data_IF_006021309068
#
_entry.id   IF_006021309068
#
_cell.length_a   1.000
_cell.length_b   1.000
_cell.length_c   1.000
_cell.angle_alpha   90.00
_cell.angle_beta   90.00
_cell.angle_gamma   90.00
#
_symmetry.space_group_name_H-M   'P 1'
#
loop_
_entity.id
_entity.type
_entity.pdbx_description
1 polymer ?
#
# COMPACT_ATOMS: atom_id res chain seq x y z
N UNK A 1 7.27 -0.96 19.39
CA UNK A 1 7.07 -2.01 18.84
C UNK A 1 6.13 -1.81 17.59
N UNK A 2 6.71 -1.96 16.44
CA UNK A 2 6.34 -2.01 15.40
C UNK A 2 4.98 -2.37 14.97
N UNK A 3 3.78 -1.82 14.90
CA UNK A 3 2.70 -2.55 14.64
C UNK A 3 2.63 -2.77 12.87
N UNK A 4 2.32 -4.35 12.81
CA UNK A 4 2.77 -4.69 11.86
C UNK A 4 1.10 -4.86 10.98
N UNK A 5 0.85 -4.81 9.80
CA UNK A 5 -0.15 -4.51 8.64
C UNK A 5 -0.74 -5.93 7.79
N UNK A 6 -1.63 -6.68 8.04
CA UNK A 6 -1.27 -7.51 7.05
C UNK A 6 -2.24 -7.71 5.28
N UNK A 7 -2.36 -7.76 4.26
CA UNK A 7 -1.83 -7.82 2.75
C UNK A 7 -3.74 -6.65 2.79
N UNK A 8 -4.60 -7.79 3.43
CA UNK A 8 -5.96 -7.50 3.62
C UNK A 8 -6.11 -6.25 4.23
N UNK A 9 -5.47 -5.92 5.11
CA UNK A 9 -5.16 -4.31 5.65
C UNK A 9 -4.88 -3.21 4.90
N UNK A 10 -3.89 -4.02 3.80
CA UNK A 10 -3.23 -2.60 3.38
C UNK A 10 -3.66 -2.64 2.22
N UNK A 11 -4.37 -3.45 0.84
CA UNK A 11 -5.41 -3.49 -0.23
C UNK A 11 -6.56 -3.34 0.19
N UNK A 12 -7.11 -3.22 1.40
CA UNK A 12 -8.40 -2.27 1.94
C UNK A 12 -8.12 -1.01 1.70
N UNK A 13 -6.84 -0.38 2.55
CA UNK A 13 -6.76 1.19 2.21
C UNK A 13 -6.51 1.50 1.04
N UNK A 14 -5.43 1.09 0.03
CA UNK A 14 -5.08 1.12 -1.04
C UNK A 14 -6.55 1.69 -1.63
N UNK A 15 -7.10 0.37 -2.25
CA UNK A 15 -8.62 0.31 -2.19
C UNK A 15 -9.64 2.07 -1.73
N UNK A 16 -9.53 2.59 -0.23
CA UNK A 16 -10.00 3.55 0.02
C UNK A 16 -9.56 4.59 -0.52
N UNK A 17 -8.08 4.91 -1.09
CA UNK A 17 -7.18 5.91 -1.50
C UNK A 17 -7.52 6.12 -3.22
N UNK A 18 -8.80 5.47 -3.65
CA UNK A 18 -8.60 5.23 -5.24
C UNK A 18 -7.80 4.18 -6.13
N UNK A 19 -7.39 3.49 -5.62
CA UNK A 19 -6.52 2.29 -6.39
C UNK A 19 -7.65 1.41 -6.47
N UNK A 20 -7.56 0.62 -7.88
CA UNK A 20 -8.02 -0.27 -7.85
C UNK A 20 -7.04 -1.92 -8.42
N UNK A 21 -7.59 -3.06 -8.26
CA UNK A 21 -6.67 -3.86 -8.14
C UNK A 21 -6.47 -4.18 -10.01
N UNK A 22 -5.29 -4.07 -10.70
CA UNK A 22 -5.03 -4.71 -11.56
C UNK A 22 -4.62 -6.45 -12.34
N UNK A 23 -5.62 -7.06 -13.17
CA UNK A 23 -5.05 -8.29 -13.67
C UNK A 23 -3.89 -8.22 -14.12
N UNK A 24 -3.16 -9.10 -13.95
CA UNK A 24 -1.56 -9.19 -14.12
C UNK A 24 -1.30 -10.65 -14.65
N UNK A 25 -0.26 -10.96 -15.15
CA UNK A 25 0.43 -12.15 -15.53
C UNK A 25 1.67 -12.62 -14.57
N UNK A 26 1.54 -13.64 -13.68
CA UNK A 26 2.67 -13.39 -12.65
C UNK A 26 2.50 -13.40 -11.18
N UNK A 27 3.19 -13.68 -10.03
CA UNK A 27 3.47 -13.70 -8.78
C UNK A 27 3.27 -11.98 -8.02
N UNK A 28 2.67 -11.78 -9.13
CA UNK A 28 2.75 -9.90 -8.07
C UNK A 28 1.20 -9.39 -7.89
N UNK A 29 0.65 -8.68 -7.37
CA UNK A 29 -0.48 -7.99 -7.53
C UNK A 29 -0.61 -6.50 -7.85
N UNK A 30 -0.73 -5.63 -8.44
CA UNK A 30 -0.72 -4.20 -9.20
C UNK A 30 -2.07 -3.85 -8.98
N UNK A 31 -1.86 -2.44 -8.06
CA UNK A 31 -2.74 -1.39 -7.70
C UNK A 31 -2.52 -0.31 -8.64
N UNK A 32 -3.44 0.13 -9.59
CA UNK A 32 -3.13 1.48 -9.82
C UNK A 32 -4.35 2.63 -9.55
N UNK A 33 -3.55 3.63 -9.03
CA UNK A 33 -4.57 4.28 -8.64
C UNK A 33 -5.13 5.51 -9.90
N UNK A 34 -6.73 5.45 -9.91
CA UNK A 34 -7.68 5.84 -11.26
C UNK A 34 -7.48 7.22 -11.13
N UNK A 35 -7.02 8.39 -10.67
CA UNK A 35 -6.61 10.02 -10.38
C UNK A 35 -5.53 10.06 -11.06
N UNK A 36 -4.50 9.23 -11.10
CA UNK A 36 -3.31 9.69 -11.35
C UNK A 36 -2.58 8.64 -12.12
N UNK A 37 -2.99 7.33 -12.19
CA UNK A 37 -2.00 6.70 -12.89
C UNK A 37 -1.48 5.39 -12.44
N UNK A 38 -1.11 6.29 -11.04
CA UNK A 38 0.28 5.43 -10.45
C UNK A 38 -0.23 4.11 -9.99
N UNK A 39 1.02 3.35 -9.68
CA UNK A 39 1.19 1.84 -9.79
C UNK A 39 1.83 1.38 -8.16
N UNK A 40 1.23 0.90 -7.75
CA UNK A 40 1.50 -0.19 -6.27
C UNK A 40 1.68 -1.49 -6.96
N UNK A 41 3.23 -1.87 -7.04
CA UNK A 41 3.43 -3.42 -7.18
C UNK A 41 3.78 -3.94 -6.16
N UNK A 42 3.27 -5.33 -5.58
CA UNK A 42 3.34 -5.94 -4.32
C UNK A 42 3.66 -7.40 -4.69
N UNK A 43 4.35 -8.31 -4.10
CA UNK A 43 4.28 -9.28 -4.26
C UNK A 43 3.11 -10.00 -3.88
N UNK A 44 2.12 -11.32 -4.68
CA UNK A 44 1.54 -12.03 -4.31
C UNK A 44 1.10 -12.68 -3.03
N UNK A 45 0.63 -11.73 -1.93
CA UNK A 45 0.80 -12.12 -0.45
C UNK A 45 -0.20 -12.92 -0.04
N UNK A 46 -0.74 -13.67 0.47
CA UNK A 46 -1.77 -14.39 1.04
C UNK A 46 -2.70 -13.31 1.82
N UNK A 47 -3.62 -12.85 1.97
CA UNK A 47 -4.59 -12.01 2.21
C UNK A 47 -4.40 -12.02 3.59
N UNK A 48 -4.02 -12.98 5.07
CA UNK A 48 -3.46 -12.94 6.35
C UNK A 48 -2.25 -12.67 6.42
N UNK A 49 -1.03 -13.02 5.28
CA UNK A 49 -0.21 -12.86 6.04
C UNK A 49 1.06 -11.02 6.06
N UNK A 50 1.93 -10.42 7.05
CA UNK A 50 2.34 -9.56 7.00
C UNK A 50 2.63 -9.28 6.00
N UNK A 51 2.68 -7.80 5.59
CA UNK A 51 3.62 -6.95 4.44
C UNK A 51 4.91 -6.62 5.10
N UNK A 52 6.22 -6.90 4.48
CA UNK A 52 7.38 -6.79 4.49
C UNK A 52 7.15 -5.13 4.87
N UNK A 53 7.74 -4.51 5.68
CA UNK A 53 8.35 -3.14 6.41
C UNK A 53 8.92 -2.44 5.02
N UNK A 54 10.12 -3.08 3.89
CA UNK A 54 10.56 -2.72 2.81
C UNK A 54 9.49 -2.61 1.89
N UNK A 55 8.47 -3.31 1.58
CA UNK A 55 7.47 -2.64 0.84
C UNK A 55 6.46 -1.98 1.38
N UNK A 56 5.85 -1.82 2.83
CA UNK A 56 5.69 -0.43 3.23
C UNK A 56 5.89 0.49 2.71
N UNK A 57 7.79 1.05 3.46
CA UNK A 57 7.98 1.73 3.09
C UNK A 57 8.11 2.83 1.32
N UNK A 58 7.80 1.41 0.63
CA UNK A 58 7.92 1.88 -0.93
C UNK A 58 6.57 2.35 -0.92
N UNK A 59 5.54 1.97 -0.97
CA UNK A 59 4.06 2.42 -0.67
C UNK A 59 4.47 3.47 -0.11
N UNK A 60 4.27 3.81 0.85
CA UNK A 60 4.38 5.09 1.61
C UNK A 60 5.01 5.56 0.92
N UNK A 61 6.54 5.80 0.01
CA UNK A 61 6.99 6.84 -0.76
C UNK A 61 6.07 6.99 -1.98
N UNK A 62 5.44 6.36 -2.33
CA UNK A 62 4.72 6.43 -4.04
C UNK A 62 3.28 7.26 -2.99
N UNK A 63 3.10 7.42 -2.30
CA UNK A 63 1.59 7.85 -1.46
C UNK A 63 2.35 9.90 -1.59
N UNK A 64 3.44 9.38 -0.89
CA UNK A 64 3.90 10.80 -0.93
C UNK A 64 4.19 11.44 -1.91
N UNK A 65 4.76 11.59 -2.62
CA UNK A 65 5.35 11.40 -3.52
C UNK A 65 4.24 11.86 -4.66
N UNK A 66 3.46 11.43 -4.74
CA UNK A 66 1.86 11.89 -5.69
C UNK A 66 0.74 12.46 -5.15
N UNK A 67 0.94 13.25 -3.67
CA UNK A 67 0.09 13.41 -3.10
C UNK A 67 -1.29 12.82 -2.61
N UNK A 68 -1.17 11.34 -2.97
CA UNK A 68 -2.22 10.74 -2.52
C UNK A 68 -2.49 10.61 -0.88
N UNK A 69 -1.39 10.97 -0.47
CA UNK A 69 -1.51 11.02 1.18
C UNK A 69 -1.24 12.40 1.51
N UNK A 70 -2.36 13.14 2.23
CA UNK A 70 -1.97 14.27 3.21
C UNK A 70 -1.48 14.00 4.50
N UNK A 71 -0.14 14.61 4.92
CA UNK A 71 0.83 14.31 5.88
C UNK A 71 0.37 13.91 6.95
N UNK A 72 -1.41 14.41 7.85
CA UNK A 72 -1.81 14.40 8.69
C UNK A 72 -2.80 13.00 8.45
N UNK A 73 -2.88 11.99 7.39
CA UNK A 73 -3.80 10.91 7.12
C UNK A 73 -2.32 9.98 7.50
N UNK A 74 -1.55 10.41 7.26
CA UNK A 74 0.27 9.49 7.34
C UNK A 74 0.45 9.02 8.52
N UNK A 75 -0.32 9.87 9.91
CA UNK A 75 0.21 8.87 11.55
C UNK A 75 -0.80 7.70 11.36
N UNK A 76 -2.31 7.79 10.99
CA UNK A 76 -3.25 6.50 10.76
C UNK A 76 -1.96 4.96 9.58
N UNK A 77 -1.31 5.97 8.94
CA UNK A 77 -0.02 4.55 7.87
C UNK A 77 0.79 4.22 8.91
N UNK A 78 1.41 5.64 9.42
CA UNK A 78 2.67 5.51 10.22
C UNK A 78 2.95 4.70 11.67
N UNK A 79 1.40 5.01 12.35
CA UNK A 79 1.63 4.29 13.56
C UNK A 79 1.71 3.03 13.45
N UNK A 80 1.93 2.16 12.07
CA UNK A 80 1.72 0.86 11.83
C UNK A 80 2.85 0.68 11.01
N UNK A 81 3.80 1.61 10.78
CA UNK A 81 5.05 1.58 9.75
C UNK A 81 6.48 1.60 10.69
N UNK A 82 7.71 1.12 10.83
CA UNK A 82 8.65 1.86 11.57
C UNK A 82 9.57 2.56 10.92
N UNK A 83 9.83 3.60 11.15
CA UNK A 83 10.75 4.97 10.78
C UNK A 83 12.22 3.87 10.39
#
# INVERSE_FOLDING_TARGET
MSKSITFAELEKWLLKLGFAVLPTTGNHQVFKHQGSGELVVLPDYPQQAWVDTTHLVAVRRILLEYELLKEESLDLFVAKVPS
#
